data_IF_699423023660
#
_entry.id   IF_699423023660
#
_cell.length_a   1.000
_cell.length_b   1.000
_cell.length_c   1.000
_cell.angle_alpha   90.00
_cell.angle_beta   90.00
_cell.angle_gamma   90.00
#
_symmetry.space_group_name_H-M   'P 1'
#
loop_
_entity.id
_entity.type
_entity.pdbx_description
1 polymer ?
#
# COMPACT_ATOMS: atom_id res chain seq x y z
N UNK A 1 -16.91 32.63 9.31
CA UNK A 1 -15.70 33.90 9.31
C UNK A 1 -14.76 31.58 9.13
N UNK A 2 -14.75 31.09 8.40
CA UNK A 2 -13.34 29.99 7.99
C UNK A 2 -13.20 29.40 7.02
N UNK A 3 -13.55 30.45 5.72
CA UNK A 3 -13.73 30.16 4.24
C UNK A 3 -11.81 30.06 4.20
N UNK A 4 -11.21 30.38 4.69
CA UNK A 4 -9.49 30.55 3.90
C UNK A 4 -8.56 29.28 4.47
N UNK A 5 -9.35 28.76 5.57
CA UNK A 5 -8.42 27.17 5.70
C UNK A 5 -9.37 26.09 5.19
N UNK A 6 -10.12 26.20 4.92
CA UNK A 6 -11.55 25.17 4.21
C UNK A 6 -10.61 24.88 2.69
N UNK A 7 -10.45 26.10 2.50
CA UNK A 7 -9.58 26.01 0.94
C UNK A 7 -8.19 25.90 0.62
N UNK A 8 -7.51 26.02 1.93
CA UNK A 8 -6.09 25.82 1.96
C UNK A 8 -6.01 24.30 2.21
N UNK A 9 -7.15 23.52 2.97
CA UNK A 9 -6.66 22.31 3.22
C UNK A 9 -7.36 21.05 2.16
N UNK A 10 -8.64 21.83 0.82
CA UNK A 10 -8.93 21.34 -0.24
C UNK A 10 -8.09 21.17 -1.10
N UNK A 11 -7.09 22.15 -1.53
CA UNK A 11 -5.78 22.70 -2.34
C UNK A 11 -4.75 21.56 -2.11
N UNK A 12 -4.60 21.36 -0.53
CA UNK A 12 -3.43 20.28 0.07
C UNK A 12 -3.98 19.05 -0.25
N UNK A 13 -4.68 18.86 -0.27
CA UNK A 13 -6.01 17.28 -0.71
C UNK A 13 -5.53 16.96 -1.59
N UNK A 14 -5.96 17.83 -2.80
CA UNK A 14 -5.59 17.54 -3.99
C UNK A 14 -4.54 17.79 -4.46
N UNK A 15 -3.09 18.26 -3.86
CA UNK A 15 -2.61 18.19 -4.49
C UNK A 15 -1.80 16.92 -3.98
N UNK A 16 -1.45 16.71 -2.66
CA UNK A 16 -1.52 15.24 -2.60
C UNK A 16 -1.55 13.99 -3.52
N UNK A 17 -3.14 14.00 -3.34
CA UNK A 17 -4.13 12.86 -4.70
C UNK A 17 -3.27 13.17 -5.87
N UNK A 18 -2.76 14.20 -6.28
CA UNK A 18 -2.43 14.09 -7.90
C UNK A 18 -0.81 13.99 -7.61
N UNK A 19 0.11 14.28 -7.51
CA UNK A 19 1.18 14.45 -6.62
C UNK A 19 1.43 12.28 -6.67
N UNK A 20 0.64 11.80 -5.62
CA UNK A 20 0.75 10.70 -5.68
C UNK A 20 0.44 9.42 -6.94
N UNK A 21 -0.63 9.91 -7.83
CA UNK A 21 -0.92 9.79 -8.82
C UNK A 21 0.27 9.95 -9.82
N UNK A 22 0.58 10.92 -10.27
CA UNK A 22 1.68 11.04 -10.66
C UNK A 22 2.92 10.55 -10.42
N UNK A 23 3.45 10.29 -9.17
CA UNK A 23 4.44 9.02 -8.73
C UNK A 23 4.06 7.81 -9.23
N UNK A 24 2.98 7.37 -9.00
CA UNK A 24 2.20 6.02 -9.67
C UNK A 24 2.45 5.35 -10.88
N UNK A 25 2.30 6.75 -11.94
CA UNK A 25 2.17 6.67 -13.27
C UNK A 25 3.92 6.66 -13.52
N UNK A 26 4.24 7.15 -12.82
CA UNK A 26 5.86 7.53 -13.19
C UNK A 26 6.68 6.53 -12.85
N UNK A 27 6.38 5.76 -11.34
CA UNK A 27 7.39 4.73 -11.19
C UNK A 27 6.76 3.42 -11.97
N UNK A 28 5.57 3.71 -12.55
CA UNK A 28 5.25 2.52 -13.33
C UNK A 28 6.60 2.57 -14.56
N UNK A 29 6.16 3.94 -15.11
CA UNK A 29 6.79 3.99 -16.33
C UNK A 29 8.38 3.66 -16.03
N UNK A 30 9.21 3.74 -14.89
CA UNK A 30 10.26 3.85 -14.72
C UNK A 30 10.41 1.91 -14.67
N UNK A 31 9.94 1.26 -14.20
CA UNK A 31 9.60 0.18 -13.90
C UNK A 31 9.58 -0.65 -15.33
N UNK A 32 8.79 -0.64 -16.13
CA UNK A 32 8.71 -0.65 -17.50
C UNK A 32 10.03 -0.36 -18.63
N UNK A 33 10.65 1.17 -18.06
CA UNK A 33 11.53 1.28 -18.78
C UNK A 33 13.46 0.63 -18.73
N UNK A 34 12.91 0.09 -17.02
CA UNK A 34 14.09 -0.67 -16.40
C UNK A 34 14.07 -2.23 -16.81
N UNK A 35 13.20 -2.61 -16.90
CA UNK A 35 12.27 -3.98 -17.69
C UNK A 35 12.47 -4.57 -19.40
N UNK A 36 12.50 -3.50 -20.06
CA UNK A 36 12.39 -3.41 -21.54
C UNK A 36 13.48 -3.18 -21.75
N UNK A 37 14.40 -1.76 -20.98
CA UNK A 37 15.58 -1.27 -21.77
C UNK A 37 17.05 -2.09 -21.57
N UNK A 38 17.69 -1.62 -22.10
CA UNK A 38 19.15 -2.26 -21.89
C UNK A 38 19.61 -2.00 -20.50
N UNK A 39 19.59 -3.63 -20.10
CA UNK A 39 20.01 -3.80 -18.46
C UNK A 39 21.76 -3.69 -18.05
N UNK A 40 22.32 -2.47 -17.82
CA UNK A 40 23.08 -2.28 -17.53
C UNK A 40 22.84 -2.53 -15.72
N UNK A 41 22.20 -2.61 -14.82
CA UNK A 41 21.90 -2.96 -13.50
C UNK A 41 20.27 -2.82 -13.24
N UNK A 42 19.51 -3.89 -12.40
CA UNK A 42 18.68 -3.65 -11.86
C UNK A 42 18.77 -3.96 -10.22
N UNK A 43 17.77 -3.03 -9.75
CA UNK A 43 18.00 -2.97 -8.46
C UNK A 43 16.42 -3.63 -8.11
N UNK A 44 15.85 -4.41 -6.96
CA UNK A 44 14.79 -4.49 -6.38
C UNK A 44 14.58 -4.86 -5.07
N UNK A 45 13.84 -4.65 -4.43
CA UNK A 45 13.75 -4.66 -2.65
C UNK A 45 12.54 -5.71 -2.28
N UNK A 46 12.81 -6.10 -1.91
CA UNK A 46 11.51 -7.03 -0.91
C UNK A 46 11.23 -7.08 0.70
N UNK A 47 10.59 -6.21 1.25
CA UNK A 47 10.60 -6.43 2.34
C UNK A 47 9.59 -7.99 3.23
N UNK A 48 9.88 -8.90 3.53
CA UNK A 48 9.93 -10.19 4.08
C UNK A 48 9.84 -10.41 5.78
N UNK A 49 8.57 -11.03 6.28
CA UNK A 49 8.63 -11.47 7.25
C UNK A 49 9.42 -12.60 7.76
N UNK A 50 11.07 -12.78 7.13
CA UNK A 50 11.66 -13.75 7.20
C UNK A 50 12.82 -12.92 8.27
N UNK A 51 13.87 -13.07 9.45
CA UNK A 51 14.68 -12.62 10.11
C UNK A 51 15.85 -14.25 9.40
N UNK A 52 17.01 -13.23 8.92
CA UNK A 52 18.27 -14.05 8.35
C UNK A 52 19.16 -13.99 9.67
N UNK A 53 19.60 -15.35 9.69
CA UNK A 53 20.62 -15.29 10.69
C UNK A 53 22.10 -14.54 10.92
N UNK A 54 22.52 -14.18 10.01
CA UNK A 54 23.78 -13.33 9.92
C UNK A 54 23.36 -12.26 8.42
N UNK A 55 24.17 -11.22 8.00
CA UNK A 55 24.58 -10.47 7.50
C UNK A 55 25.02 -11.27 6.25
N UNK A 56 24.62 -11.94 5.04
CA UNK A 56 25.32 -12.43 4.07
C UNK A 56 25.49 -12.09 3.08
N UNK A 57 26.58 -11.25 2.64
CA UNK A 57 26.55 -10.72 0.71
C UNK A 57 26.95 -11.82 0.48
N UNK A 58 26.25 -12.32 -0.45
CA UNK A 58 26.74 -13.46 -1.30
C UNK A 58 27.23 -12.70 -2.80
N UNK A 59 28.80 -12.70 -2.74
CA UNK A 59 29.39 -12.13 -3.90
C UNK A 59 29.62 -12.54 -5.24
N UNK A 60 29.19 -13.74 -5.32
CA UNK A 60 29.19 -14.44 -6.33
C UNK A 60 28.54 -14.15 -7.57
N UNK A 61 27.21 -13.60 -7.58
CA UNK A 61 26.74 -13.23 -8.81
C UNK A 61 25.58 -12.08 -8.46
N UNK A 62 26.02 -11.00 -7.77
CA UNK A 62 24.96 -9.87 -7.31
C UNK A 62 23.92 -9.83 -6.56
N UNK A 63 23.80 -10.31 -5.23
CA UNK A 63 22.84 -10.60 -4.39
C UNK A 63 23.07 -9.82 -2.67
N UNK A 64 22.42 -8.80 -2.76
CA UNK A 64 22.60 -8.43 -0.85
C UNK A 64 22.08 -8.94 -0.07
N UNK A 65 21.83 -9.02 0.63
CA UNK A 65 20.74 -9.15 1.93
C UNK A 65 21.60 -8.80 3.00
N UNK A 66 20.43 -7.46 3.22
CA UNK A 66 20.77 -6.62 4.48
C UNK A 66 19.76 -6.68 5.65
N UNK A 67 20.34 -7.32 6.51
CA UNK A 67 19.48 -7.47 8.03
C UNK A 67 19.52 -6.72 8.69
N UNK A 68 17.96 -5.95 8.79
CA UNK A 68 18.00 -5.16 10.14
C UNK A 68 17.34 -5.95 11.54
N UNK A 69 18.04 -6.65 12.62
CA UNK A 69 17.64 -7.39 13.77
C UNK A 69 16.66 -7.45 13.98
N UNK A 70 15.35 -6.96 13.16
CA UNK A 70 13.85 -7.31 13.26
C UNK A 70 13.27 -8.58 12.80
N UNK A 71 11.59 -8.74 13.11
CA UNK A 71 10.43 -9.43 12.59
C UNK A 71 10.68 -9.62 11.36
N UNK A 72 11.11 -8.88 10.41
CA UNK A 72 11.69 -8.44 9.05
C UNK A 72 12.52 -8.20 8.60
N UNK A 73 13.49 -8.90 7.14
CA UNK A 73 14.43 -8.34 6.51
C UNK A 73 14.07 -7.56 5.34
N UNK A 74 14.90 -6.65 4.98
CA UNK A 74 14.66 -6.13 3.84
C UNK A 74 16.08 -7.07 2.42
N UNK A 75 15.18 -7.55 1.75
CA UNK A 75 16.01 -8.43 0.72
C UNK A 75 16.13 -7.50 -0.26
N UNK A 76 17.74 -7.07 -0.89
CA UNK A 76 18.04 -6.33 -2.28
C UNK A 76 18.43 -7.64 -3.35
N UNK A 77 17.97 -7.07 -4.40
CA UNK A 77 18.27 -8.20 -5.30
C UNK A 77 19.08 -7.25 -6.71
N UNK A 78 20.44 -7.30 -6.71
CA UNK A 78 21.23 -6.41 -7.79
C UNK A 78 21.34 -7.23 -9.53
N UNK A 79 20.48 -7.32 -9.84
CA UNK A 79 21.14 -8.19 -11.16
C UNK A 79 22.01 -7.25 -12.12
N UNK A 80 23.16 -7.50 -12.39
CA UNK A 80 24.38 -7.37 -13.31
C UNK A 80 23.66 -8.15 -14.62
N UNK A 81 23.28 -9.19 -15.11
CA UNK A 81 23.17 -9.91 -16.45
C UNK A 81 21.47 -9.96 -16.48
N UNK A 82 21.20 -9.91 -17.64
CA UNK A 82 20.19 -10.49 -18.57
C UNK A 82 19.57 -11.75 -17.67
N UNK A 83 20.18 -12.68 -18.29
CA UNK A 83 20.33 -13.79 -18.25
C UNK A 83 19.50 -13.92 -17.14
N UNK A 84 20.62 -14.17 -15.62
CA UNK A 84 20.24 -13.99 -14.00
C UNK A 84 18.95 -13.52 -13.83
N UNK A 85 18.35 -12.24 -14.72
CA UNK A 85 17.30 -11.88 -14.38
C UNK A 85 15.95 -12.49 -14.89
N UNK A 86 16.18 -13.02 -16.05
CA UNK A 86 15.08 -14.13 -16.57
C UNK A 86 14.78 -15.33 -15.62
N UNK A 87 16.20 -16.02 -15.08
CA UNK A 87 15.84 -17.16 -14.47
C UNK A 87 14.63 -17.05 -12.77
N UNK A 88 14.69 -15.32 -12.50
CA UNK A 88 13.78 -14.74 -11.33
C UNK A 88 13.12 -13.97 -11.76
N UNK A 89 12.69 -14.10 -12.90
CA UNK A 89 11.32 -12.58 -13.89
C UNK A 89 10.44 -12.78 -12.78
N UNK A 90 9.90 -14.16 -12.25
CA UNK A 90 9.14 -14.25 -11.57
C UNK A 90 8.73 -14.14 -10.61
N UNK A 91 9.84 -13.81 -9.47
CA UNK A 91 9.79 -13.13 -8.50
C UNK A 91 9.90 -12.09 -8.17
N UNK A 92 10.17 -10.70 -9.44
CA UNK A 92 10.41 -9.71 -9.43
C UNK A 92 8.51 -9.16 -10.18
N UNK A 93 7.91 -9.72 -11.33
CA UNK A 93 6.37 -9.64 -11.61
C UNK A 93 5.84 -9.54 -10.32
N UNK A 94 5.78 -10.82 -9.53
CA UNK A 94 5.17 -10.77 -8.59
C UNK A 94 5.13 -9.70 -7.28
N UNK A 95 6.58 -9.42 -7.42
CA UNK A 95 6.81 -7.88 -6.30
C UNK A 95 6.44 -7.20 -7.24
N UNK A 96 6.05 -6.58 -8.48
CA UNK A 96 5.80 -5.51 -8.94
C UNK A 96 4.08 -5.53 -8.73
N UNK A 97 3.45 -6.73 -8.37
CA UNK A 97 2.00 -6.67 -8.62
C UNK A 97 1.89 -6.23 -7.50
N UNK A 98 2.86 -7.12 -6.58
CA UNK A 98 2.34 -6.47 -4.71
C UNK A 98 2.45 -5.20 -4.33
N UNK A 99 3.39 -4.36 -5.25
CA UNK A 99 3.65 -2.63 -5.04
C UNK A 99 2.16 -2.13 -5.41
N UNK A 100 2.20 -2.36 -7.09
CA UNK A 100 0.96 -1.81 -7.54
C UNK A 100 -0.42 -2.06 -7.07
N UNK A 101 -0.36 -3.16 -6.45
CA UNK A 101 -1.99 -3.60 -5.37
C UNK A 101 -1.92 -2.20 -4.23
N UNK A 102 -0.96 -2.28 -3.27
CA UNK A 102 -0.67 -1.52 -2.30
C UNK A 102 -0.78 -0.19 -2.69
N UNK A 103 0.12 0.24 -3.46
CA UNK A 103 0.20 1.83 -4.18
C UNK A 103 -0.95 2.01 -4.51
N UNK A 104 -2.18 1.21 -5.35
CA UNK A 104 -3.32 1.45 -5.95
C UNK A 104 -4.70 1.72 -4.81
N UNK A 105 -4.38 0.56 -4.02
CA UNK A 105 -5.19 0.67 -2.41
C UNK A 105 -5.31 2.17 -1.86
N UNK A 106 -3.92 2.50 -2.06
CA UNK A 106 -3.38 3.94 -1.21
C UNK A 106 -3.71 5.33 -2.30
N UNK A 107 -4.11 5.31 -3.21
CA UNK A 107 -4.26 6.16 -4.62
C UNK A 107 -6.21 6.01 -4.31
N UNK A 108 -6.78 4.94 -4.17
CA UNK A 108 -7.99 4.91 -4.61
C UNK A 108 -8.65 5.55 -2.91
N UNK A 109 -8.18 5.40 -1.62
CA UNK A 109 -7.85 5.82 -0.26
C UNK A 109 -8.21 7.45 -0.55
N UNK A 110 -6.98 8.32 -1.33
CA UNK A 110 -6.51 9.24 -1.01
C UNK A 110 -7.86 10.11 -2.38
N UNK A 111 -7.93 9.13 -3.33
CA UNK A 111 -9.38 9.95 -4.11
C UNK A 111 -10.44 10.03 -3.33
N UNK A 112 -10.82 8.82 -2.53
CA UNK A 112 -12.33 9.18 -1.67
C UNK A 112 -12.27 10.26 -0.80
N UNK A 113 -10.54 10.37 0.02
CA UNK A 113 -10.53 11.87 0.92
C UNK A 113 -11.07 12.86 0.15
N UNK A 114 -10.18 12.84 -0.81
CA UNK A 114 -9.97 14.21 -1.91
C UNK A 114 -12.15 14.32 -2.28
N UNK A 115 -12.34 13.20 -3.20
CA UNK A 115 -14.52 13.01 -3.08
C UNK A 115 -14.86 13.84 -2.05
N UNK A 116 -14.59 13.59 -1.08
CA UNK A 116 -15.19 14.05 0.62
C UNK A 116 -15.21 15.30 0.68
N UNK A 117 -13.63 15.98 0.49
CA UNK A 117 -13.01 17.12 0.74
C UNK A 117 -13.95 17.82 -0.26
N UNK A 118 -13.56 17.69 -1.10
CA UNK A 118 -14.46 18.87 -2.65
C UNK A 118 -16.18 19.37 -2.31
N UNK A 119 -16.65 18.14 -1.46
CA UNK A 119 -17.87 18.60 -0.61
C UNK A 119 -17.85 19.52 0.58
N UNK A 120 -17.57 19.46 1.08
CA UNK A 120 -17.16 20.03 2.36
C UNK A 120 -16.91 21.76 2.21
N UNK A 121 -18.12 21.86 3.44
CA UNK A 121 -18.45 23.55 3.39
C UNK A 121 -19.59 23.66 2.05
N UNK A 122 -20.36 22.86 1.64
CA UNK A 122 -21.64 22.94 0.64
C UNK A 122 -22.72 22.33 1.17
N UNK A 123 -23.94 22.51 0.96
CA UNK A 123 -24.91 21.65 1.34
C UNK A 123 -24.98 19.96 0.82
N UNK A 124 -24.35 19.71 0.16
CA UNK A 124 -23.92 18.19 -0.22
C UNK A 124 -22.74 17.09 0.97
N UNK A 125 -22.60 17.79 1.72
CA UNK A 125 -21.16 17.27 2.75
C UNK A 125 -22.40 16.18 3.61
N UNK A 126 -23.64 16.33 3.57
CA UNK A 126 -24.57 15.32 4.37
C UNK A 126 -25.49 14.57 3.19
N UNK A 127 -24.87 13.58 2.71
CA UNK A 127 -24.76 13.07 1.38
C UNK A 127 -24.81 11.17 1.43
N UNK A 128 -25.99 10.73 0.85
CA UNK A 128 -25.97 9.48 0.38
C UNK A 128 -24.44 8.97 0.16
N UNK A 129 -23.91 9.58 -0.79
CA UNK A 129 -22.55 9.36 -1.32
C UNK A 129 -21.33 9.54 -0.89
N UNK A 130 -21.36 10.83 0.02
CA UNK A 130 -19.98 10.84 1.53
C UNK A 130 -20.52 9.62 2.04
N UNK A 131 -21.27 9.34 2.83
CA UNK A 131 -21.82 7.72 3.62
C UNK A 131 -20.94 6.86 3.22
N UNK A 132 -20.97 6.70 1.50
CA UNK A 132 -20.54 5.47 0.76
C UNK A 132 -19.24 5.45 0.81
N UNK A 133 -18.59 7.28 0.45
CA UNK A 133 -17.28 6.87 0.54
C UNK A 133 -16.52 6.92 1.74
N UNK A 134 -16.80 7.26 3.02
CA UNK A 134 -16.80 6.95 3.88
C UNK A 134 -16.32 5.07 4.65
N UNK A 135 -17.50 4.64 3.64
CA UNK A 135 -17.47 3.09 4.21
C UNK A 135 -16.35 2.39 3.27
N UNK A 136 -16.62 2.59 2.05
CA UNK A 136 -14.76 2.49 0.99
C UNK A 136 -13.76 2.81 1.69
N UNK A 137 -13.91 3.66 2.07
CA UNK A 137 -12.57 3.91 3.17
C UNK A 137 -12.09 3.03 3.86
N UNK A 138 -13.48 2.78 5.04
CA UNK A 138 -13.12 1.86 6.04
C UNK A 138 -12.52 0.61 5.37
N UNK A 139 -13.47 0.08 4.35
CA UNK A 139 -12.97 -1.33 3.58
C UNK A 139 -11.49 -0.93 3.30
N UNK A 140 -11.39 -0.08 2.44
CA UNK A 140 -9.85 -0.15 1.92
C UNK A 140 -8.62 -0.07 3.25
N UNK A 141 -9.10 0.33 3.99
CA UNK A 141 -8.17 0.77 5.21
C UNK A 141 -8.02 -0.58 5.77
N UNK A 142 -9.30 -1.84 6.13
CA UNK A 142 -9.16 -3.29 6.35
C UNK A 142 -8.94 -3.73 5.51
N UNK A 143 -8.71 -3.93 3.91
CA UNK A 143 -8.43 -4.12 2.79
C UNK A 143 -6.34 -4.16 3.06
N UNK A 144 -6.15 -3.02 3.37
CA UNK A 144 -4.40 -2.33 3.24
C UNK A 144 -3.78 -2.95 4.39
N UNK A 145 -4.22 -3.44 5.46
CA UNK A 145 -3.84 -4.35 6.77
C UNK A 145 -3.73 -5.62 6.07
N UNK A 146 -4.77 -6.22 5.15
CA UNK A 146 -4.08 -7.64 4.67
C UNK A 146 -3.59 -8.03 3.34
N UNK A 147 -2.70 -6.84 2.88
CA UNK A 147 -2.06 -6.77 1.77
C UNK A 147 -0.71 -7.35 2.47
N UNK A 148 0.04 -6.71 2.67
CA UNK A 148 1.20 -7.61 3.24
C UNK A 148 1.17 -9.09 3.82
N UNK A 149 -0.01 -9.66 4.15
CA UNK A 149 0.37 -10.98 4.02
C UNK A 149 -0.03 -11.36 2.79
N UNK A 150 -1.29 -11.05 1.63
CA UNK A 150 -1.21 -11.34 0.34
C UNK A 150 -0.04 -11.43 -0.21
N UNK A 151 0.85 -10.50 -0.25
CA UNK A 151 1.87 -10.03 -1.24
C UNK A 151 2.91 -11.41 -0.37
N UNK A 152 2.69 -11.39 1.32
CA UNK A 152 3.93 -12.41 1.86
C UNK A 152 4.01 -14.19 1.11
N UNK A 153 2.02 -14.11 1.13
CA UNK A 153 1.47 -15.33 0.42
C UNK A 153 1.87 -15.95 -1.25
N UNK A 154 2.19 -14.66 -1.75
CA UNK A 154 2.10 -14.76 -3.15
C UNK A 154 3.41 -15.02 -3.29
N UNK A 155 4.81 -14.23 -2.69
CA UNK A 155 5.81 -14.24 -2.73
C UNK A 155 6.78 -15.44 -2.22
N UNK A 156 6.74 -15.98 -1.52
CA UNK A 156 6.68 -16.50 -0.30
C UNK A 156 7.70 -18.49 -0.41
N UNK A 157 7.11 -18.92 -1.31
CA UNK A 157 7.32 -19.94 -1.72
C UNK A 157 8.82 -19.73 -2.56
N UNK A 158 9.09 -18.42 -3.69
CA UNK A 158 9.73 -18.28 -4.68
C UNK A 158 11.17 -17.71 -3.87
N UNK A 159 10.53 -16.77 -2.01
CA UNK A 159 12.17 -16.19 -1.35
C UNK A 159 12.34 -17.19 -0.44
N UNK A 160 11.96 -18.21 -0.55
CA UNK A 160 12.46 -19.59 0.41
C UNK A 160 13.41 -20.10 -0.16
N UNK A 161 12.57 -20.69 -2.00
CA UNK A 161 13.46 -21.39 -2.77
C UNK A 161 15.13 -21.00 -3.27
N UNK A 162 14.52 -19.15 -3.26
CA UNK A 162 15.89 -18.47 -3.49
C UNK A 162 16.81 -18.31 -2.14
N UNK A 163 16.16 -18.29 -1.09
CA UNK A 163 17.03 -18.40 -0.07
C UNK A 163 17.97 -20.24 0.28
N UNK A 164 17.31 -20.80 0.35
CA UNK A 164 17.43 -22.26 -0.18
C UNK A 164 18.81 -23.01 -0.90
N UNK A 165 18.43 -22.06 -2.19
CA UNK A 165 19.77 -22.14 -3.50
C UNK A 165 20.85 -21.55 -2.84
N UNK A 166 21.18 -20.35 -2.45
CA UNK A 166 22.06 -19.69 -2.17
C UNK A 166 22.47 -20.01 -0.96
N UNK A 167 22.08 -21.03 0.44
CA UNK A 167 22.32 -21.63 1.21
C UNK A 167 22.41 -20.66 2.70
N UNK A 168 21.31 -19.87 2.17
CA UNK A 168 21.02 -18.58 3.48
C UNK A 168 20.43 -19.01 4.45
N UNK A 169 21.03 -18.72 5.97
CA UNK A 169 20.27 -19.35 6.81
C UNK A 169 18.81 -18.37 7.48
N UNK A 170 18.15 -18.91 7.31
CA UNK A 170 16.64 -18.05 7.55
C UNK A 170 16.00 -18.68 9.03
N UNK A 171 14.91 -17.88 9.94
CA UNK A 171 13.52 -18.44 10.19
C UNK A 171 12.49 -17.33 9.93
N UNK A 172 11.83 -18.47 9.50
CA UNK A 172 10.35 -17.88 9.34
C UNK A 172 9.62 -16.55 10.82
N UNK A 173 9.53 -15.35 10.10
CA UNK A 173 9.01 -14.66 11.19
C UNK A 173 7.59 -15.06 10.92
N UNK A 174 6.28 -14.52 11.87
CA UNK A 174 5.01 -15.10 11.77
C UNK A 174 4.66 -13.38 11.38
N UNK A 175 3.17 -13.13 10.66
CA UNK A 175 2.08 -12.15 10.79
C UNK A 175 1.41 -12.84 12.21
N UNK A 176 1.67 -12.27 13.50
CA UNK A 176 0.77 -12.85 14.09
C UNK A 176 -0.59 -12.34 14.47
N UNK A 177 -1.38 -12.48 15.33
CA UNK A 177 -2.72 -11.93 15.21
C UNK A 177 -2.66 -10.57 15.97
N UNK A 178 -1.50 -10.32 16.52
CA UNK A 178 -1.41 -8.53 16.60
C UNK A 178 -1.14 -7.65 15.52
N UNK A 179 -0.21 -8.82 14.35
CA UNK A 179 -0.11 -7.44 13.09
C UNK A 179 -1.26 -7.30 12.08
N UNK A 180 -2.08 -8.22 11.88
CA UNK A 180 -3.45 -8.04 12.01
C UNK A 180 -4.52 -6.99 12.69
N UNK A 181 -4.36 -7.12 14.07
CA UNK A 181 -4.70 -5.62 14.82
C UNK A 181 -4.12 -4.79 14.76
N UNK A 182 -3.71 -4.32 13.75
CA UNK A 182 -3.01 -3.17 13.81
C UNK A 182 -3.85 -1.47 13.91
N UNK A 183 -3.45 -0.68 14.24
CA UNK A 183 -4.38 0.56 14.25
C UNK A 183 -5.18 1.19 13.30
N UNK A 184 -4.55 0.74 11.71
CA UNK A 184 -4.93 0.75 10.56
C UNK A 184 -6.60 0.04 10.26
N UNK A 185 -6.48 -1.23 11.18
CA UNK A 185 -7.63 -2.18 11.29
C UNK A 185 -8.88 -1.42 11.89
N UNK A 186 -8.53 -1.18 13.16
CA UNK A 186 -9.21 -0.56 14.24
C UNK A 186 -10.05 1.06 13.54
N UNK A 187 -8.85 1.99 13.05
CA UNK A 187 -9.17 2.96 12.25
C UNK A 187 -10.39 2.81 11.12
N UNK A 188 -9.94 1.34 10.28
CA UNK A 188 -11.23 1.04 9.64
C UNK A 188 -12.54 1.06 10.29
N UNK A 189 -12.37 -0.02 10.99
CA UNK A 189 -13.67 -0.11 11.98
C UNK A 189 -14.48 0.93 12.12
N UNK A 190 -13.83 2.56 12.74
CA UNK A 190 -13.81 3.30 13.29
C UNK A 190 -14.60 4.14 12.56
N UNK A 191 -14.05 3.76 11.12
CA UNK A 191 -14.62 4.63 9.55
C UNK A 191 -16.26 4.13 9.40
N UNK A 192 -16.26 2.85 10.04
CA UNK A 192 -17.38 2.55 9.62
C UNK A 192 -18.87 2.72 10.58
N UNK A 193 -18.22 2.89 11.94
CA UNK A 193 -19.14 3.63 12.82
C UNK A 193 -19.25 5.02 12.56
N UNK A 194 -18.55 5.92 12.02
CA UNK A 194 -18.69 7.12 11.35
C UNK A 194 -19.85 7.51 10.55
N UNK A 195 -19.41 6.42 9.37
CA UNK A 195 -20.35 6.48 8.35
C UNK A 195 -21.87 6.23 8.76
N UNK A 196 -21.92 5.47 10.02
CA UNK A 196 -23.50 5.39 10.26
C UNK A 196 -24.02 6.04 11.38
N UNK A 197 -22.99 7.27 11.73
CA UNK A 197 -23.07 8.57 12.52
C UNK A 197 -23.56 9.87 11.37
N UNK A 198 -22.99 9.52 10.11
CA UNK A 198 -23.59 10.33 8.93
C UNK A 198 -24.66 10.13 8.45
N UNK A 199 -25.01 9.24 8.48
CA UNK A 199 -25.92 8.15 7.92
C UNK A 199 -27.04 8.85 9.15
N UNK A 200 -26.84 8.66 10.00
CA UNK A 200 -28.28 9.48 10.91
C UNK A 200 -28.32 10.48 11.30
N UNK A 201 -27.31 11.21 11.00
CA UNK A 201 -27.81 12.89 10.48
C UNK A 201 -28.03 13.52 9.24
N UNK A 202 -28.03 12.49 8.53
CA UNK A 202 -28.46 12.68 7.25
C UNK A 202 -30.48 12.42 7.45
N UNK A 203 -30.64 11.50 7.91
CA UNK A 203 -31.98 11.28 8.02
C UNK A 203 -32.38 12.15 8.82
N UNK A 204 -31.88 12.71 10.24
CA UNK A 204 -32.19 13.60 10.81
C UNK A 204 -32.81 15.02 10.08
N UNK A 205 -31.26 15.29 9.20
CA UNK A 205 -31.73 16.68 8.28
C UNK A 205 -33.10 16.06 6.93
N UNK A 206 -33.34 15.42 7.18
CA UNK A 206 -34.00 14.96 5.64
C UNK A 206 -35.77 15.35 6.81
N UNK A 207 -35.97 14.48 7.72
CA UNK A 207 -36.79 14.78 8.53
C UNK A 207 -37.50 16.17 8.90
N UNK A 208 -36.05 17.05 9.23
CA UNK A 208 -36.51 18.67 9.75
C UNK A 208 -37.00 18.73 8.64
N UNK A 209 -36.38 18.89 7.54
CA UNK A 209 -36.93 19.88 6.09
C UNK A 209 -38.03 19.09 5.88
N UNK A 210 -38.65 18.05 5.98
CA UNK A 210 -40.27 17.76 6.00
C UNK A 210 -41.21 18.19 6.70
N UNK A 211 -40.36 18.58 8.02
CA UNK A 211 -41.38 18.93 8.96
C UNK A 211 -41.73 20.26 9.10
N UNK A 212 -40.84 21.24 8.45
CA UNK A 212 -40.64 23.06 8.18
C UNK A 212 -42.04 22.98 7.23
#
# INVERSE_FOLDING_TARGET
MHTSYLRTLKRIVAFIYYASLFLIVGGALVLAYTYFGPLKHLTFYINVPIRLGEEVVYGDRGFVFTTHSSYSSWLNFDCFDRSMFNEDAGLYWKNVICIFFDTSTIALMLRQVKLIMDTVGTIHVFSTANVARIRVLGILLIINNFDELLSWLLIKNDVIALLQKHHATYTLGSYGLPALLSSSFFIGFLLFGLAEVFRSGLYLKEEQELTV
#
